data_IF_703490296696
#
_entry.id   IF_703490296696
#
_cell.length_a   1.000
_cell.length_b   1.000
_cell.length_c   1.000
_cell.angle_alpha   90.00
_cell.angle_beta   90.00
_cell.angle_gamma   90.00
#
_symmetry.space_group_name_H-M   'P 1'
#
loop_
_entity.id
_entity.type
_entity.pdbx_description
1 polymer ?
#
# COMPACT_ATOMS: atom_id res chain seq x y z
N UNK A 1 2.30 8.84 -19.35
CA UNK A 1 3.22 7.94 -18.12
C UNK A 1 2.81 7.60 -16.89
N UNK A 2 2.06 6.71 -16.28
CA UNK A 2 1.60 6.56 -14.99
C UNK A 2 2.39 6.41 -13.74
N UNK A 3 2.75 6.92 -12.40
CA UNK A 3 3.34 6.62 -11.40
C UNK A 3 1.72 6.10 -10.50
N UNK A 4 2.11 4.97 -9.68
CA UNK A 4 1.39 4.40 -8.59
C UNK A 4 2.45 4.30 -7.68
N UNK A 5 1.36 4.24 -6.44
CA UNK A 5 1.41 4.76 -5.22
C UNK A 5 0.63 3.28 -4.78
N UNK A 6 1.18 3.06 -3.92
CA UNK A 6 1.04 1.46 -2.84
C UNK A 6 1.35 1.34 -1.96
N UNK A 7 0.12 1.27 -1.36
CA UNK A 7 0.54 1.00 0.37
C UNK A 7 -0.32 0.16 0.81
N UNK A 8 0.89 -1.14 1.88
CA UNK A 8 0.10 -2.43 2.06
C UNK A 8 0.03 -2.61 3.58
N UNK A 9 -0.85 -3.27 4.09
CA UNK A 9 0.07 -4.11 5.24
C UNK A 9 0.19 -5.24 5.33
N UNK A 10 1.63 -5.04 5.99
CA UNK A 10 2.38 -5.71 6.40
C UNK A 10 2.03 -7.30 7.03
N UNK A 11 1.23 -6.97 8.20
CA UNK A 11 0.50 -8.23 8.85
C UNK A 11 -1.18 -8.87 7.91
N UNK A 12 -1.67 -8.41 7.77
CA UNK A 12 -2.62 -8.70 6.69
C UNK A 12 -2.49 -9.31 5.32
N UNK A 13 -1.42 -8.61 4.86
CA UNK A 13 -1.00 -8.56 3.59
C UNK A 13 -2.04 -7.64 2.09
N UNK A 14 -2.97 -7.15 3.11
CA UNK A 14 -3.65 -6.34 2.33
C UNK A 14 -3.04 -5.11 1.49
N UNK A 15 -3.49 -5.14 0.29
CA UNK A 15 -2.88 -3.77 -0.75
C UNK A 15 -4.26 -2.73 0.13
N UNK A 16 -3.72 -1.47 0.75
CA UNK A 16 -5.03 -0.11 1.11
C UNK A 16 -5.14 0.32 0.34
N UNK A 17 -3.81 0.77 -0.43
CA UNK A 17 -4.34 2.18 -2.02
C UNK A 17 -3.22 1.14 -2.68
N UNK A 18 -4.10 1.63 -4.11
CA UNK A 18 -3.37 1.12 -5.15
C UNK A 18 -3.56 2.87 -6.19
N UNK A 19 -3.34 3.76 -6.11
CA UNK A 19 -3.25 4.81 -6.60
C UNK A 19 -2.25 5.88 -8.22
N UNK A 20 -3.02 5.48 -9.22
CA UNK A 20 -2.40 5.52 -10.58
C UNK A 20 -2.51 6.93 -10.52
N UNK A 21 -1.61 8.15 -10.83
CA UNK A 21 -1.53 9.65 -11.42
C UNK A 21 -0.25 9.64 -12.40
N UNK A 22 -0.30 10.65 -12.51
CA UNK A 22 0.58 11.65 -13.50
C UNK A 22 1.97 11.73 -12.63
N UNK A 23 1.81 12.10 -11.47
CA UNK A 23 2.78 12.59 -10.69
C UNK A 23 2.15 12.39 -9.19
N UNK A 24 2.76 12.02 -8.40
CA UNK A 24 2.03 12.21 -6.85
C UNK A 24 3.23 12.97 -5.91
N UNK A 25 2.67 14.31 -4.93
CA UNK A 25 3.74 14.56 -4.37
C UNK A 25 2.93 14.31 -2.89
N UNK A 26 4.44 14.56 -1.98
CA UNK A 26 4.61 14.52 -0.45
C UNK A 26 2.87 15.07 -0.24
N UNK A 27 2.60 15.89 -0.52
CA UNK A 27 1.02 16.44 -0.08
C UNK A 27 0.25 15.43 -0.24
N UNK A 28 0.03 15.10 -1.39
CA UNK A 28 -1.01 13.80 -2.12
C UNK A 28 -0.74 12.68 -1.01
N UNK A 29 0.93 12.18 -0.73
CA UNK A 29 0.79 11.16 0.17
C UNK A 29 0.18 11.05 1.52
N UNK A 30 0.33 12.61 1.93
CA UNK A 30 -0.18 12.95 3.07
C UNK A 30 -1.66 12.58 3.39
N UNK A 31 -2.20 13.43 2.28
CA UNK A 31 -3.68 13.18 2.14
C UNK A 31 -4.03 11.54 2.14
N UNK A 32 -3.69 11.00 1.34
CA UNK A 32 -3.83 9.35 1.21
C UNK A 32 -3.52 8.48 2.67
N UNK A 33 -2.79 9.09 3.50
CA UNK A 33 -2.56 8.25 4.73
C UNK A 33 -3.76 8.81 5.54
N UNK A 34 -4.24 10.01 5.73
CA UNK A 34 -5.15 10.61 6.30
C UNK A 34 -6.34 9.96 5.92
N UNK A 35 -6.45 9.73 4.91
CA UNK A 35 -7.79 9.17 4.93
C UNK A 35 -7.41 7.53 4.95
N UNK A 36 -6.89 6.87 5.27
CA UNK A 36 -6.27 5.59 5.60
C UNK A 36 -6.88 5.44 6.60
N UNK A 37 -5.87 6.30 7.67
CA UNK A 37 -6.14 6.28 8.94
C UNK A 37 -7.69 6.46 9.40
N UNK A 38 -8.28 7.64 8.89
CA UNK A 38 -9.48 8.31 9.00
C UNK A 38 -10.54 6.34 9.23
N UNK A 39 -10.76 5.14 8.51
CA UNK A 39 -11.25 4.50 8.42
C UNK A 39 -10.90 2.72 9.27
N UNK A 40 -9.39 2.97 9.15
CA UNK A 40 -8.63 2.00 9.72
C UNK A 40 -7.97 2.54 10.95
N UNK A 41 -7.90 3.62 10.93
CA UNK A 41 -7.25 4.08 12.25
C UNK A 41 -5.40 3.88 12.18
N UNK A 42 -4.68 4.68 13.22
CA UNK A 42 -3.34 5.09 12.77
C UNK A 42 -2.66 3.63 12.48
N UNK A 43 -1.22 3.32 11.69
CA UNK A 43 -0.47 2.02 12.19
C UNK A 43 0.40 2.59 13.25
N UNK A 44 1.29 1.72 13.91
CA UNK A 44 2.38 1.69 14.08
C UNK A 44 3.55 2.65 13.79
N UNK A 45 3.70 1.89 12.45
CA UNK A 45 5.52 2.04 11.59
C UNK A 45 4.88 2.53 10.29
N UNK A 46 5.11 3.19 9.38
CA UNK A 46 5.51 3.23 7.70
C UNK A 46 6.63 2.95 7.95
N UNK A 47 6.83 2.18 6.38
CA UNK A 47 8.13 2.28 5.97
C UNK A 47 8.24 2.16 4.43
N UNK A 48 8.91 3.21 3.94
CA UNK A 48 9.25 3.11 2.68
C UNK A 48 10.48 3.48 2.53
N UNK A 49 11.04 3.54 0.96
CA UNK A 49 12.19 3.80 0.40
C UNK A 49 12.19 5.39 0.56
N UNK A 50 13.57 5.96 0.41
CA UNK A 50 13.69 7.33 -0.03
C UNK A 50 12.93 8.07 -1.00
N UNK A 51 12.40 8.06 -1.58
CA UNK A 51 12.02 8.32 -3.10
C UNK A 51 11.87 10.05 -2.13
N UNK A 52 11.69 11.16 -3.73
CA UNK A 52 11.59 12.66 -3.59
C UNK A 52 10.38 13.12 -2.21
N UNK A 53 9.19 12.30 -2.93
CA UNK A 53 8.01 12.27 -2.09
C UNK A 53 7.73 11.80 -0.90
N UNK A 54 8.51 10.83 -0.71
CA UNK A 54 8.86 10.30 0.73
C UNK A 54 9.13 11.27 1.89
N UNK A 55 10.34 11.55 1.42
CA UNK A 55 11.81 12.69 1.89
C UNK A 55 10.85 13.98 2.00
N UNK A 56 9.78 14.72 1.89
CA UNK A 56 9.43 15.75 1.36
C UNK A 56 9.33 16.49 2.79
N UNK A 57 9.14 17.76 2.44
CA UNK A 57 8.77 18.50 3.64
C UNK A 57 7.40 18.34 4.38
N UNK A 58 6.60 18.03 3.58
CA UNK A 58 4.68 18.03 3.49
C UNK A 58 5.03 16.51 4.34
N UNK A 59 5.81 15.69 4.02
CA UNK A 59 5.78 14.60 5.15
C UNK A 59 6.33 14.49 6.02
N UNK A 60 7.39 15.30 6.33
CA UNK A 60 7.79 15.31 7.57
C UNK A 60 6.86 16.07 8.89
N UNK A 61 6.31 17.43 7.98
CA UNK A 61 5.01 17.84 9.03
C UNK A 61 4.08 17.10 9.36
N UNK A 62 3.61 16.15 8.54
CA UNK A 62 2.31 14.89 8.13
C UNK A 62 3.22 14.39 9.84
N UNK A 63 4.32 13.45 10.12
CA UNK A 63 4.60 12.85 10.90
C UNK A 63 4.54 13.54 12.13
N UNK A 64 4.92 15.04 11.99
CA UNK A 64 5.10 15.65 13.06
C UNK A 64 3.68 15.59 13.68
N UNK A 65 2.63 16.21 12.93
CA UNK A 65 1.29 16.58 13.24
C UNK A 65 0.73 14.66 13.60
N UNK A 66 0.72 13.76 13.17
CA UNK A 66 -0.14 12.94 13.26
C UNK A 66 0.69 11.94 14.48
N UNK A 67 1.73 12.39 14.50
CA UNK A 67 2.39 11.58 15.41
C UNK A 67 2.80 9.75 14.98
N UNK A 68 2.87 9.52 13.88
CA UNK A 68 2.50 8.16 13.30
C UNK A 68 4.57 7.83 13.02
N UNK A 69 5.12 6.70 13.19
CA UNK A 69 6.20 6.75 13.41
C UNK A 69 6.57 5.97 11.97
N UNK A 70 7.74 7.12 11.42
CA UNK A 70 8.32 6.54 10.08
C UNK A 70 9.71 6.14 10.06
N UNK A 71 9.70 4.79 9.39
CA UNK A 71 11.13 4.45 8.66
C UNK A 71 11.41 4.39 7.52
N UNK A 72 12.79 5.01 7.23
CA UNK A 72 13.15 5.08 5.97
C UNK A 72 14.13 4.31 5.79
N UNK A 73 13.96 2.98 4.55
CA UNK A 73 14.75 1.71 4.59
C UNK A 73 16.34 2.53 3.99
N UNK A 74 17.05 1.78 4.73
CA UNK A 74 18.58 2.09 3.71
C UNK A 74 18.85 1.75 2.84
N UNK A 75 19.51 2.27 1.90
CA UNK A 75 19.99 2.07 0.28
C UNK A 75 20.84 0.96 0.28
N UNK A 76 20.58 -0.07 -0.53
CA UNK A 76 21.05 -1.85 -0.53
C UNK A 76 20.91 -2.25 -0.06
N UNK A 77 20.01 -2.31 1.39
CA UNK A 77 19.29 -3.06 2.02
C UNK A 77 17.75 -3.15 1.35
N UNK A 78 17.06 -3.88 0.25
CA UNK A 78 16.05 -4.36 -0.09
C UNK A 78 15.33 -5.52 1.26
N UNK A 79 16.29 -6.68 1.41
CA UNK A 79 15.43 -7.18 2.53
C UNK A 79 14.55 -6.62 4.14
N UNK A 80 14.65 -5.59 4.43
CA UNK A 80 14.18 -4.50 5.30
C UNK A 80 12.19 -4.13 4.08
N UNK A 81 11.95 -4.36 3.40
CA UNK A 81 11.02 -4.34 2.78
C UNK A 81 10.79 -5.44 1.65
N UNK A 82 11.12 -6.70 2.25
CA UNK A 82 10.76 -7.92 1.16
C UNK A 82 8.96 -7.72 0.68
N UNK A 83 8.26 -7.74 1.80
CA UNK A 83 6.93 -8.37 1.02
C UNK A 83 6.21 -6.75 -0.15
N UNK A 84 7.28 -5.88 0.08
CA UNK A 84 6.43 -4.82 -1.17
C UNK A 84 6.98 -5.08 -1.86
N UNK A 85 8.44 -5.64 -2.01
CA UNK A 85 8.79 -6.00 -3.06
C UNK A 85 8.04 -6.92 -3.95
N UNK A 86 7.96 -7.72 -2.76
CA UNK A 86 7.04 -9.13 -3.78
C UNK A 86 5.45 -8.74 -4.66
N UNK A 87 5.32 -7.74 -3.47
CA UNK A 87 4.15 -7.55 -4.14
C UNK A 87 3.84 -6.77 -5.17
N UNK A 88 4.92 -5.74 -5.18
CA UNK A 88 5.37 -5.00 -6.62
C UNK A 88 5.96 -5.91 -7.91
N UNK A 89 6.31 -7.01 -7.22
CA UNK A 89 6.85 -7.58 -8.70
C UNK A 89 5.81 -8.16 -9.19
N UNK A 90 4.42 -8.46 -8.21
CA UNK A 90 3.06 -9.29 -8.97
C UNK A 90 2.34 -8.61 -9.82
N UNK A 91 2.12 -7.14 -9.12
CA UNK A 91 1.80 -5.80 -9.71
C UNK A 91 2.21 -5.41 -11.12
N UNK A 92 3.72 -5.46 -11.28
CA UNK A 92 4.28 -5.37 -12.57
C UNK A 92 4.19 -6.28 -13.26
N UNK A 93 4.18 -7.93 -13.09
CA UNK A 93 3.78 -8.99 -14.03
C UNK A 93 2.79 -9.31 -14.45
N UNK A 94 1.92 -9.27 -13.03
CA UNK A 94 0.51 -9.81 -13.63
C UNK A 94 -0.44 -8.66 -14.14
N UNK A 95 -0.29 -7.60 -14.05
CA UNK A 95 -1.37 -5.98 -14.08
C UNK A 95 -0.63 -4.95 -15.04
N UNK A 96 0.74 -4.48 -14.89
CA UNK A 96 1.46 -3.46 -15.90
C UNK A 96 2.00 -4.02 -17.03
N UNK A 97 2.41 -5.22 -16.92
CA UNK A 97 3.25 -5.70 -18.43
C UNK A 97 2.01 -6.08 -19.34
N UNK A 98 1.07 -6.25 -18.62
CA UNK A 98 -0.41 -7.16 -19.58
C UNK A 98 -1.48 -6.23 -19.77
N UNK A 99 -1.62 -5.13 -19.78
CA UNK A 99 -1.99 -4.22 -19.36
C UNK A 99 -2.23 -2.78 -19.93
N UNK A 100 -2.70 -2.49 -21.47
CA UNK A 100 -2.84 -1.31 -21.76
C UNK A 100 -3.87 -0.12 -21.32
N UNK A 101 -3.06 0.69 -20.63
CA UNK A 101 -4.49 1.74 -20.18
C UNK A 101 -4.78 3.15 -21.55
N UNK A 102 -6.15 3.11 -21.70
CA UNK A 102 -6.02 4.42 -22.74
C UNK A 102 -6.00 5.83 -22.34
N UNK A 103 -6.65 5.75 -21.13
CA UNK A 103 -6.57 7.44 -20.15
C UNK A 103 -6.22 7.09 -18.74
N UNK A 104 -5.90 7.60 -17.89
CA UNK A 104 -5.74 7.89 -16.67
C UNK A 104 -7.05 7.25 -15.65
N UNK A 105 -8.26 7.80 -16.05
CA UNK A 105 -9.55 7.09 -15.44
C UNK A 105 -9.41 5.56 -15.75
N UNK A 106 -9.13 5.23 -16.76
CA UNK A 106 -9.47 3.66 -17.40
C UNK A 106 -8.10 3.05 -16.06
N UNK A 107 -7.20 3.65 -16.31
CA UNK A 107 -5.83 3.21 -15.49
C UNK A 107 -6.31 3.22 -13.80
N UNK A 108 -6.83 3.75 -13.61
CA UNK A 108 -7.32 4.30 -12.29
C UNK A 108 -8.47 2.73 -11.69
N UNK A 109 -9.43 3.07 -13.30
CA UNK A 109 -10.80 1.73 -12.89
C UNK A 109 -9.83 0.36 -12.88
N UNK A 110 -9.17 -0.11 -13.61
CA UNK A 110 -8.55 -0.92 -13.67
C UNK A 110 -7.52 -1.53 -12.87
N UNK A 111 -6.86 -0.94 -11.91
CA UNK A 111 -6.07 -1.02 -11.07
C UNK A 111 -6.90 -1.38 -9.50
N UNK A 112 -8.11 -0.71 -9.60
CA UNK A 112 -8.92 -0.73 -8.58
C UNK A 112 -9.55 -2.13 -8.44
N UNK A 113 -9.93 -2.49 -9.69
CA UNK A 113 -10.39 -4.43 -10.18
C UNK A 113 -9.25 -5.19 -9.45
N UNK A 114 -8.04 -4.84 -9.90
CA UNK A 114 -7.07 -5.68 -9.62
C UNK A 114 -6.70 -6.07 -8.04
N UNK A 115 -6.58 -4.58 -7.88
CA UNK A 115 -6.63 -4.61 -5.92
C UNK A 115 -7.65 -5.09 -5.08
N UNK A 116 -8.81 -5.03 -5.64
CA UNK A 116 -10.26 -6.00 -4.90
C UNK A 116 -9.89 -7.79 -5.04
N UNK A 117 -9.30 -7.96 -6.06
CA UNK A 117 -8.73 -9.30 -6.79
C UNK A 117 -8.08 -9.98 -5.93
N UNK A 118 -6.96 -8.95 -5.61
CA UNK A 118 -5.84 -9.35 -5.25
C UNK A 118 -5.71 -9.45 -2.98
N UNK A 119 -7.05 -8.52 -2.86
CA UNK A 119 -7.51 -8.58 -1.37
C UNK A 119 -8.37 -9.31 -1.33
N UNK A 120 -9.58 -9.97 -2.14
CA UNK A 120 -10.49 -10.68 -1.59
C UNK A 120 -10.39 -11.97 -2.34
N UNK A 121 -9.58 -12.63 -3.61
CA UNK A 121 -9.59 -13.29 -3.99
C UNK A 121 -8.34 -15.00 -4.09
N UNK A 122 -7.59 -14.02 -3.58
CA UNK A 122 -6.13 -14.32 -3.86
C UNK A 122 -5.63 -15.11 -2.58
N UNK A 123 -5.50 -16.57 -2.39
CA UNK A 123 -5.31 -17.11 -1.14
C UNK A 123 -3.76 -16.41 -1.33
N UNK A 124 -3.12 -16.95 0.43
CA UNK A 124 -1.52 -16.10 0.57
C UNK A 124 -0.57 -17.59 1.26
N UNK A 125 -0.53 -17.91 1.17
CA UNK A 125 0.88 -18.97 2.11
C UNK A 125 0.97 -18.78 3.32
N UNK A 126 1.27 -17.33 3.54
CA UNK A 126 2.09 -16.66 4.36
C UNK A 126 0.63 -16.49 5.84
N UNK A 127 -0.63 -16.92 4.97
CA UNK A 127 -1.81 -16.42 5.78
C UNK A 127 -2.75 -17.32 6.46
N UNK A 128 -2.02 -18.77 5.48
CA UNK A 128 -2.66 -20.05 5.47
C UNK A 128 -3.60 -20.39 4.28
N UNK A 129 -3.48 -19.57 3.33
CA UNK A 129 -4.01 -20.08 2.02
C UNK A 129 -5.21 -19.38 2.16
N UNK A 130 -5.30 -18.25 2.73
CA UNK A 130 -6.30 -17.13 2.74
C UNK A 130 -6.75 -15.85 2.17
N UNK A 131 -7.01 -15.03 1.58
CA UNK A 131 -7.25 -13.93 1.01
C UNK A 131 -6.87 -13.09 1.77
N UNK A 132 -6.19 -12.36 1.25
CA UNK A 132 -5.62 -10.62 2.52
C UNK A 132 -7.08 -10.31 3.39
N UNK A 133 -7.75 -9.58 2.20
CA UNK A 133 -9.17 -8.98 3.43
C UNK A 133 -9.70 -10.07 4.49
N UNK A 134 -10.03 -12.12 4.09
CA UNK A 134 -10.17 -12.80 5.26
C UNK A 134 -9.42 -12.81 6.14
N UNK A 135 -8.20 -12.66 6.17
CA UNK A 135 -6.96 -13.07 7.03
C UNK A 135 -7.62 -11.61 8.07
N UNK A 136 -7.55 -10.54 7.83
CA UNK A 136 -8.13 -9.42 8.28
C UNK A 136 -9.15 -9.39 9.19
N UNK A 137 -10.14 -9.61 8.34
CA UNK A 137 -11.21 -10.17 9.40
C UNK A 137 -11.04 -10.80 10.38
N UNK A 138 -10.29 -12.31 10.08
CA UNK A 138 -9.95 -12.88 11.17
C UNK A 138 -9.31 -12.67 12.56
N UNK A 139 -8.44 -11.81 11.78
CA UNK A 139 -7.46 -10.61 13.09
C UNK A 139 -8.50 -10.13 13.75
N UNK A 140 -9.35 -9.29 13.46
CA UNK A 140 -10.11 -8.37 13.67
C UNK A 140 -11.17 -8.88 14.77
N UNK A 141 -11.72 -10.17 14.58
CA UNK A 141 -12.69 -10.94 15.41
C UNK A 141 -12.10 -11.25 16.92
N UNK A 142 -10.71 -11.93 16.03
CA UNK A 142 -10.01 -12.79 17.65
C UNK A 142 -9.54 -11.64 18.25
N UNK A 143 -9.20 -10.23 18.16
CA UNK A 143 -9.36 -9.23 18.70
C UNK A 143 -10.56 -8.92 19.23
N UNK A 144 -11.42 -8.84 18.92
CA UNK A 144 -12.69 -8.99 19.72
C UNK A 144 -13.30 -9.71 20.75
N UNK A 145 -13.06 -10.55 20.12
CA UNK A 145 -13.01 -11.82 21.30
C UNK A 145 -12.44 -11.96 22.87
N UNK A 146 -11.15 -11.52 22.58
CA UNK A 146 -9.98 -11.49 23.53
C UNK A 146 -10.50 -10.17 24.45
#
# INVERSE_FOLDING_TARGET
>A
RYRILVIVDDVSRECLAAVADTSISGARLAREFDVLIAWRGPPRLIVSDNGPEMTSHAVLRWTNRSGVAWHYIAPGKPQQNAFIESFNGSLRDEFLNETLFSTLPDARTQIAMWKEDYNRQRPHSALGNIPPAEFAMKIRLEKQAA
#
